data_IF_961691002972
#
_entry.id   IF_961691002972
#
_cell.length_a   1.000
_cell.length_b   1.000
_cell.length_c   1.000
_cell.angle_alpha   90.00
_cell.angle_beta   90.00
_cell.angle_gamma   90.00
#
_symmetry.space_group_name_H-M   'P 1'
#
loop_
_entity.id
_entity.type
_entity.pdbx_description
1 polymer ?
#
# COMPACT_ATOMS: atom_id res chain seq x y z
N UNK A 1 -19.55 10.92 -14.93
CA UNK A 1 -18.09 10.57 -14.38
C UNK A 1 -18.04 9.01 -15.30
N UNK A 2 -17.25 8.53 -16.00
CA UNK A 2 -16.97 7.30 -16.11
C UNK A 2 -15.81 7.01 -15.15
N UNK A 3 -16.20 6.31 -13.92
CA UNK A 3 -15.75 5.82 -13.51
C UNK A 3 -14.60 4.40 -13.87
N UNK A 4 -13.56 5.10 -14.11
CA UNK A 4 -12.35 3.93 -14.86
C UNK A 4 -11.59 3.44 -13.90
N UNK A 5 -12.13 2.05 -12.97
CA UNK A 5 -11.82 1.76 -11.47
C UNK A 5 -9.93 1.53 -12.55
N UNK A 6 -8.80 1.27 -11.53
CA UNK A 6 -7.34 1.08 -12.50
C UNK A 6 -6.80 -0.04 -12.04
N UNK A 7 -6.87 -0.72 -12.43
CA UNK A 7 -6.86 -2.44 -12.86
C UNK A 7 -5.91 -2.90 -11.49
N UNK A 8 -7.08 -3.84 -10.98
CA UNK A 8 -6.41 -4.30 -9.63
C UNK A 8 -5.18 -4.85 -9.49
N UNK A 9 -4.82 -5.84 -10.76
CA UNK A 9 -3.53 -6.57 -10.23
C UNK A 9 -2.58 -5.49 -10.84
N UNK A 10 -2.15 -4.43 -11.71
CA UNK A 10 -1.17 -3.18 -11.65
C UNK A 10 -0.98 -2.71 -10.68
N UNK A 11 -2.28 -2.54 -9.77
CA UNK A 11 -2.15 -1.31 -8.62
C UNK A 11 -1.22 -2.00 -7.87
N UNK A 12 -1.88 -3.40 -7.49
CA UNK A 12 -1.13 -4.52 -6.66
C UNK A 12 0.29 -4.43 -6.74
N UNK A 13 0.93 -4.81 -8.13
CA UNK A 13 2.07 -4.43 -8.45
C UNK A 13 3.12 -3.73 -8.49
N UNK A 14 1.94 -2.68 -8.50
CA UNK A 14 2.89 -0.96 -8.17
C UNK A 14 3.06 -0.86 -6.76
N UNK A 15 2.20 -1.56 -5.89
CA UNK A 15 2.21 -1.68 -4.38
C UNK A 15 3.23 -2.11 -4.01
N UNK A 16 3.44 -3.66 -4.82
CA UNK A 16 4.63 -4.25 -3.95
C UNK A 16 5.62 -3.96 -4.41
N UNK A 17 5.90 -3.41 -5.31
CA UNK A 17 7.51 -2.80 -6.75
C UNK A 17 7.73 -1.12 -5.04
N UNK A 18 6.90 -0.65 -4.93
CA UNK A 18 7.14 0.40 -3.76
C UNK A 18 7.33 0.14 -2.72
N UNK A 19 6.76 -0.90 -2.09
CA UNK A 19 7.16 -1.19 -0.90
C UNK A 19 8.46 -1.98 -1.06
N UNK A 20 9.15 -2.97 -1.82
CA UNK A 20 10.56 -3.29 -1.84
C UNK A 20 11.17 -2.26 -1.62
N UNK A 21 11.05 -1.28 -2.36
CA UNK A 21 11.86 0.06 -2.39
C UNK A 21 11.64 0.47 -1.50
N UNK A 22 11.22 0.57 -0.67
CA UNK A 22 10.70 1.42 0.75
C UNK A 22 11.52 0.29 2.20
N UNK A 23 11.22 -0.98 1.62
CA UNK A 23 11.73 -1.85 2.67
C UNK A 23 13.58 -2.13 2.58
N UNK A 24 13.96 -1.51 1.23
CA UNK A 24 15.49 -1.76 0.54
C UNK A 24 15.86 -0.44 1.22
N UNK A 25 15.89 0.37 0.98
CA UNK A 25 15.86 1.80 1.11
C UNK A 25 15.74 1.93 2.99
N UNK A 26 15.19 1.19 3.93
CA UNK A 26 14.85 1.03 5.04
C UNK A 26 16.35 0.44 5.60
N UNK A 27 16.63 -1.03 5.19
CA UNK A 27 17.77 -1.60 5.84
C UNK A 27 18.49 -0.83 5.59
N UNK A 28 18.73 -0.22 4.22
CA UNK A 28 20.10 0.99 4.34
C UNK A 28 20.62 2.11 5.24
N UNK A 29 19.73 2.39 5.79
CA UNK A 29 19.58 3.89 6.46
C UNK A 29 19.83 3.20 7.61
N UNK A 30 19.18 1.55 8.25
CA UNK A 30 19.91 1.40 9.58
C UNK A 30 21.11 1.65 9.50
N UNK A 31 22.18 1.41 8.57
CA UNK A 31 23.75 1.44 8.88
C UNK A 31 24.23 2.71 8.06
N UNK A 32 23.32 3.58 7.69
CA UNK A 32 23.98 4.70 7.11
C UNK A 32 22.94 6.40 7.58
N UNK A 33 22.62 6.19 8.87
CA UNK A 33 20.98 7.19 8.96
C UNK A 33 21.08 8.86 9.03
N UNK A 34 22.43 9.27 8.47
CA UNK A 34 22.40 10.37 7.86
C UNK A 34 22.59 10.49 6.33
N UNK A 35 22.39 9.38 5.65
CA UNK A 35 22.91 9.64 4.06
C UNK A 35 21.45 10.54 3.90
N UNK A 36 21.51 11.46 3.69
CA UNK A 36 20.51 12.80 2.81
C UNK A 36 20.06 12.13 1.43
N UNK A 37 20.49 11.50 0.71
CA UNK A 37 19.76 10.65 -0.02
C UNK A 37 19.16 10.09 -0.24
N UNK A 38 19.40 8.67 0.67
CA UNK A 38 18.67 7.48 0.66
C UNK A 38 17.64 8.26 1.63
N UNK A 39 17.20 8.77 2.72
CA UNK A 39 16.45 9.65 3.25
C UNK A 39 15.26 10.54 2.70
N UNK A 40 15.75 10.71 1.20
CA UNK A 40 15.06 11.03 -0.08
C UNK A 40 14.23 10.72 -0.13
N UNK A 41 15.02 9.62 -0.96
CA UNK A 41 14.90 8.35 -1.61
C UNK A 41 13.54 7.73 -0.70
N UNK A 42 13.68 7.53 0.52
CA UNK A 42 12.54 7.11 1.34
C UNK A 42 11.64 8.06 1.55
N UNK A 43 11.73 9.22 1.74
CA UNK A 43 10.26 9.49 1.94
C UNK A 43 9.52 10.02 0.44
N UNK A 44 9.72 9.92 -1.13
CA UNK A 44 9.58 9.97 -1.95
C UNK A 44 8.53 8.63 -2.55
N UNK A 45 9.33 7.43 -1.90
CA UNK A 45 8.57 6.12 -2.28
C UNK A 45 7.93 5.80 -1.02
N UNK A 46 8.01 6.30 0.16
CA UNK A 46 7.01 6.07 1.26
C UNK A 46 5.46 6.72 0.75
N UNK A 47 5.61 8.24 0.49
CA UNK A 47 4.20 8.99 -0.10
C UNK A 47 3.74 8.02 -1.03
N UNK A 48 4.88 7.72 -2.66
CA UNK A 48 4.15 7.27 -3.64
C UNK A 48 3.06 5.73 -2.73
N UNK A 49 4.35 4.64 -2.05
CA UNK A 49 3.53 3.50 -1.32
C UNK A 49 2.05 4.22 -0.60
N UNK A 50 2.08 4.90 0.09
CA UNK A 50 1.14 5.38 0.73
C UNK A 50 -0.30 5.87 -0.31
N UNK A 51 0.20 6.28 -1.44
CA UNK A 51 -1.10 7.03 -2.00
C UNK A 51 -1.37 5.66 -2.67
N UNK A 52 -1.07 5.04 -3.53
CA UNK A 52 -0.94 3.60 -3.85
C UNK A 52 -2.01 2.42 -3.37
N UNK A 53 -1.47 2.75 -1.82
CA UNK A 53 -2.55 1.41 -0.39
C UNK A 53 -3.65 2.40 -1.02
N UNK A 54 -3.89 3.70 -0.73
CA UNK A 54 -5.16 4.64 -0.71
C UNK A 54 -6.17 4.36 -1.64
N UNK A 55 -5.33 4.62 -2.66
CA UNK A 55 -6.22 4.22 -4.31
C UNK A 55 -6.81 2.97 -4.24
N UNK A 56 -5.93 1.99 -3.68
CA UNK A 56 -6.34 0.66 -4.18
C UNK A 56 -7.38 0.40 -2.94
N UNK A 57 -7.07 0.94 -1.75
CA UNK A 57 -8.75 0.90 -0.97
C UNK A 57 -9.76 1.87 -1.30
N UNK A 58 -9.78 2.32 -2.01
CA UNK A 58 -10.66 3.45 -2.69
C UNK A 58 -11.43 2.22 -2.98
N UNK A 59 -11.06 1.68 -4.24
CA UNK A 59 -11.72 0.64 -5.48
C UNK A 59 -12.12 -0.59 -5.26
N UNK A 60 -11.20 -1.45 -4.24
CA UNK A 60 -11.04 -3.01 -3.82
C UNK A 60 -10.75 -3.00 -2.37
N UNK A 61 -11.48 -1.79 -1.27
CA UNK A 61 -10.99 -2.40 -0.30
C UNK A 61 -9.63 -2.36 0.25
N UNK A 62 -9.80 -1.83 1.86
CA UNK A 62 -8.11 -1.47 2.07
C UNK A 62 -7.19 -3.13 2.31
N UNK A 63 -5.97 -3.00 1.98
CA UNK A 63 -5.25 -3.85 2.58
C UNK A 63 -4.05 -3.87 3.39
N UNK A 64 -4.39 -2.53 3.99
CA UNK A 64 -3.31 -2.25 5.24
C UNK A 64 -4.63 -1.92 6.19
N UNK A 65 -4.41 -1.59 7.97
CA UNK A 65 -5.38 -1.26 9.18
C UNK A 65 -5.24 0.56 8.55
N UNK A 66 -3.84 1.44 8.25
CA UNK A 66 -3.74 2.67 7.95
C UNK A 66 -4.70 3.04 6.89
N UNK A 67 -4.87 2.33 6.00
CA UNK A 67 -5.82 2.67 4.94
C UNK A 67 -7.44 1.86 4.98
N UNK A 68 -7.74 2.22 6.05
CA UNK A 68 -9.57 1.48 6.26
C UNK A 68 -9.89 2.86 6.62
N UNK A 69 -10.03 3.37 5.28
CA UNK A 69 -10.92 4.89 5.16
C UNK A 69 -12.32 5.05 5.92
N UNK A 70 -12.51 5.42 7.11
CA UNK A 70 -14.01 6.01 7.49
C UNK A 70 -14.59 5.96 6.33
N UNK A 71 -15.18 5.22 5.41
CA UNK A 71 -15.84 5.55 4.00
C UNK A 71 -17.15 5.88 4.81
N UNK A 72 -17.72 6.89 4.16
CA UNK A 72 -19.34 7.70 4.60
C UNK A 72 -20.47 6.15 4.42
N UNK A 73 -19.67 5.44 4.36
CA UNK A 73 -20.82 4.44 4.86
C UNK A 73 -19.81 4.18 6.63
N UNK A 74 -20.54 3.96 6.84
CA UNK A 74 -21.02 3.61 8.65
C UNK A 74 -20.38 2.30 8.43
N UNK A 75 -19.84 1.24 7.76
CA UNK A 75 -18.93 0.28 7.67
C UNK A 75 -18.15 -0.28 7.98
N UNK A 76 -17.51 -1.14 8.72
CA UNK A 76 -16.37 -2.13 8.62
C UNK A 76 -15.72 -2.96 7.78
N UNK A 77 -15.12 -2.57 6.77
CA UNK A 77 -14.96 -3.09 5.16
C UNK A 77 -13.58 -3.70 5.49
N UNK A 78 -12.89 -4.45 6.46
CA UNK A 78 -11.66 -4.83 6.30
C UNK A 78 -12.27 -6.68 6.33
N UNK A 79 -13.13 -6.99 7.05
CA UNK A 79 -13.60 -8.15 6.88
C UNK A 79 -14.46 -8.74 5.66
N UNK A 80 -14.24 -7.90 4.69
CA UNK A 80 -14.65 -7.92 3.42
C UNK A 80 -14.39 -8.86 2.44
N UNK A 81 -13.03 -8.93 2.49
CA UNK A 81 -12.12 -9.01 1.53
C UNK A 81 -11.75 -10.28 2.06
N UNK A 82 -11.33 -11.67 0.98
CA UNK A 82 -10.77 -12.65 1.09
C UNK A 82 -9.64 -12.30 1.81
N UNK A 83 -9.24 -13.32 3.57
CA UNK A 83 -8.14 -13.02 4.00
C UNK A 83 -6.58 -13.87 3.55
N UNK A 84 -5.52 -13.16 3.08
CA UNK A 84 -4.62 -13.78 2.49
C UNK A 84 -4.28 -15.94 2.94
N UNK A 85 -4.74 -16.14 4.22
CA UNK A 85 -4.78 -17.25 4.51
C UNK A 85 -6.17 -18.19 4.38
N UNK A 86 -7.13 -17.30 3.86
CA UNK A 86 -8.44 -18.07 3.31
C UNK A 86 -8.40 -19.11 2.14
N UNK A 87 -7.34 -18.28 1.58
CA UNK A 87 -7.08 -19.17 -0.50
C UNK A 87 -5.49 -20.16 0.19
N UNK A 88 -5.16 -19.96 1.27
CA UNK A 88 -4.31 -21.00 1.50
C UNK A 88 -4.45 -22.24 2.64
N UNK A 89 -5.49 -22.53 2.70
CA UNK A 89 -5.46 -23.55 4.09
C UNK A 89 -5.60 -24.98 3.09
N UNK A 90 -4.56 -25.90 3.50
CA UNK A 90 -4.87 -27.06 3.43
C UNK A 90 -5.69 -27.47 4.61
#
# INVERSE_FOLDING_TARGET
MTNNAPCRKDLLCLINRVSFAVDDVKLFLDTHPCDANALAYFHEYSKLRNQALKEYAKYYGPLTIDTTMTSCTDRWNWINEPWPWQEGGC
#
